data_IF_794687139976
#
_entry.id   IF_794687139976
#
_cell.length_a   1.000
_cell.length_b   1.000
_cell.length_c   1.000
_cell.angle_alpha   90.00
_cell.angle_beta   90.00
_cell.angle_gamma   90.00
#
_symmetry.space_group_name_H-M   'P 1'
#
loop_
_entity.id
_entity.type
_entity.pdbx_description
1 polymer ?
#
# COMPACT_ATOMS: atom_id res chain seq x y z
N UNK A 1 4.48 -22.20 22.19
CA UNK A 1 3.41 -22.00 22.32
C UNK A 1 2.64 -23.30 22.59
N UNK A 2 1.79 -23.24 24.01
CA UNK A 2 1.22 -24.60 24.29
C UNK A 2 -0.19 -24.77 24.40
N UNK A 3 -1.21 -25.73 23.62
CA UNK A 3 -2.36 -25.72 23.25
C UNK A 3 -3.03 -26.87 24.59
N UNK A 4 -3.79 -26.62 25.00
CA UNK A 4 -4.30 -27.32 26.11
C UNK A 4 -4.96 -29.00 25.56
N UNK A 5 -5.54 -29.05 23.95
CA UNK A 5 -5.82 -30.40 23.37
C UNK A 5 -4.89 -31.44 23.23
N UNK A 6 -3.22 -31.17 23.42
CA UNK A 6 -2.15 -31.62 23.45
C UNK A 6 -2.37 -32.60 24.52
N UNK A 7 -2.88 -32.50 25.60
CA UNK A 7 -3.16 -33.14 26.82
C UNK A 7 -4.22 -34.02 27.09
N UNK A 8 -5.13 -34.00 24.88
CA UNK A 8 -6.31 -34.84 25.38
C UNK A 8 -6.07 -35.41 24.31
N UNK A 9 -5.12 -36.13 23.87
CA UNK A 9 -4.24 -36.92 22.90
C UNK A 9 -4.28 -38.29 22.89
N UNK A 10 -5.15 -39.12 22.33
CA UNK A 10 -5.00 -40.41 22.46
C UNK A 10 -3.35 -41.09 21.83
N UNK A 11 -2.82 -41.90 22.84
CA UNK A 11 -1.63 -42.53 22.34
C UNK A 11 -1.40 -43.71 22.34
N UNK A 12 -1.92 -44.48 21.07
CA UNK A 12 -1.94 -45.45 20.96
C UNK A 12 -0.47 -46.58 21.38
N UNK A 13 0.54 -46.20 20.81
CA UNK A 13 1.83 -46.73 21.33
C UNK A 13 2.14 -47.03 22.44
N UNK A 14 1.06 -46.36 23.71
CA UNK A 14 1.93 -46.54 25.18
C UNK A 14 0.22 -47.05 25.63
N UNK A 15 -0.87 -47.32 25.11
CA UNK A 15 -2.07 -48.09 25.28
C UNK A 15 -2.84 -46.71 26.29
N UNK A 16 -3.11 -45.59 25.91
CA UNK A 16 -3.57 -44.94 26.52
C UNK A 16 -4.32 -43.70 25.16
N UNK A 17 -5.55 -44.10 25.49
CA UNK A 17 -7.06 -43.96 24.72
C UNK A 17 -7.48 -42.74 25.42
N UNK A 18 -7.80 -41.86 24.84
CA UNK A 18 -8.66 -40.67 24.93
C UNK A 18 -10.06 -39.84 24.39
N UNK A 19 -11.36 -40.32 25.41
CA UNK A 19 -12.53 -40.33 24.50
C UNK A 19 -12.79 -39.13 23.85
N UNK A 20 -13.61 -38.38 22.17
CA UNK A 20 -13.71 -37.20 21.92
C UNK A 20 -15.12 -36.65 22.44
N UNK A 21 -15.13 -36.18 23.45
CA UNK A 21 -16.39 -35.63 23.74
C UNK A 21 -16.30 -34.16 23.90
N UNK A 22 -17.59 -33.91 24.59
CA UNK A 22 -18.28 -32.09 24.55
C UNK A 22 -17.20 -31.59 25.24
N UNK A 23 -16.25 -32.06 26.37
CA UNK A 23 -15.40 -31.22 26.95
C UNK A 23 -14.15 -31.29 25.96
N UNK A 24 -13.97 -32.27 25.46
CA UNK A 24 -13.09 -32.08 24.17
C UNK A 24 -12.85 -31.12 23.18
N UNK A 25 -14.41 -30.79 22.55
CA UNK A 25 -14.18 -30.32 22.03
C UNK A 25 -14.42 -28.07 22.36
N UNK A 26 -14.94 -28.31 23.69
CA UNK A 26 -14.85 -27.04 24.23
C UNK A 26 -13.08 -26.84 24.74
N UNK A 27 -12.67 -27.65 24.95
CA UNK A 27 -11.14 -27.28 24.98
C UNK A 27 -10.52 -26.79 23.91
N UNK A 28 -10.81 -27.59 22.54
CA UNK A 28 -10.73 -26.98 21.12
C UNK A 28 -11.23 -25.83 20.54
N UNK A 29 -12.41 -25.17 21.29
CA UNK A 29 -12.49 -24.14 20.85
C UNK A 29 -11.64 -22.71 21.83
N UNK A 30 -11.35 -23.24 23.02
CA UNK A 30 -10.68 -22.58 23.86
C UNK A 30 -9.58 -22.17 23.05
N UNK A 31 -8.56 -23.35 22.59
CA UNK A 31 -7.31 -23.35 22.03
C UNK A 31 -7.18 -22.55 20.67
N UNK A 32 -8.45 -22.45 19.92
CA UNK A 32 -8.66 -21.90 18.39
C UNK A 32 -9.00 -20.16 19.05
N UNK A 33 -9.86 -19.81 20.14
CA UNK A 33 -9.53 -18.49 20.64
C UNK A 33 -8.41 -17.92 21.12
N UNK A 34 -7.88 -19.01 21.52
CA UNK A 34 -5.94 -18.88 22.36
C UNK A 34 -4.86 -17.77 20.90
N UNK A 35 -5.38 -19.30 20.03
CA UNK A 35 -4.23 -18.97 18.56
C UNK A 35 -4.84 -17.80 18.18
N UNK A 36 -6.11 -17.21 17.97
CA UNK A 36 -6.53 -16.32 17.13
C UNK A 36 -6.29 -14.87 17.43
N UNK A 37 -6.87 -15.09 19.09
CA UNK A 37 -6.09 -13.79 19.72
C UNK A 37 -4.64 -13.41 19.89
N UNK A 38 -3.59 -14.50 19.37
CA UNK A 38 -2.27 -13.90 19.07
C UNK A 38 -1.76 -12.60 17.93
N UNK A 39 -3.22 -12.81 17.24
CA UNK A 39 -2.97 -11.52 16.05
C UNK A 39 -1.95 -11.98 14.89
N UNK A 40 -1.51 -12.95 14.98
CA UNK A 40 -0.26 -13.67 14.20
C UNK A 40 -0.87 -14.16 12.89
N UNK A 41 -2.08 -14.69 13.15
CA UNK A 41 -2.88 -15.30 12.45
C UNK A 41 -3.62 -14.73 11.62
N UNK A 42 -3.85 -14.72 9.76
CA UNK A 42 -4.58 -13.92 8.62
C UNK A 42 -5.90 -15.06 8.76
N UNK A 43 -5.60 -16.49 8.79
CA UNK A 43 -6.55 -17.39 8.75
C UNK A 43 -6.75 -18.43 9.80
N UNK A 44 -7.85 -18.91 10.18
CA UNK A 44 -7.38 -20.00 11.20
C UNK A 44 -8.69 -20.93 11.21
N UNK A 45 -8.61 -22.17 10.81
CA UNK A 45 -9.78 -23.17 10.83
C UNK A 45 -9.57 -24.27 11.48
N UNK A 46 -10.58 -25.23 11.90
CA UNK A 46 -10.55 -26.91 12.45
C UNK A 46 -10.88 -27.68 11.43
N UNK A 47 -10.16 -28.87 11.09
CA UNK A 47 -11.15 -29.92 10.71
C UNK A 47 -10.75 -30.93 11.67
N UNK A 48 -12.47 -31.57 11.93
CA UNK A 48 -12.44 -32.93 12.65
C UNK A 48 -12.75 -34.32 11.60
N UNK A 49 -11.97 -35.00 11.79
CA UNK A 49 -12.14 -36.25 10.45
C UNK A 49 -12.27 -37.61 11.22
N UNK A 50 -13.09 -38.38 10.87
CA UNK A 50 -13.20 -39.47 11.18
C UNK A 50 -12.05 -40.38 10.65
N UNK A 51 -11.65 -41.17 11.55
CA UNK A 51 -10.27 -42.00 11.29
C UNK A 51 -10.57 -43.29 11.66
N UNK A 52 -10.61 -44.55 11.08
CA UNK A 52 -11.40 -45.89 11.55
C UNK A 52 -9.58 -46.54 12.08
N UNK A 53 -9.83 -46.98 13.40
CA UNK A 53 -8.74 -48.00 13.54
C UNK A 53 -9.01 -49.36 13.73
N UNK A 54 -8.16 -49.94 13.48
CA UNK A 54 -7.90 -51.77 13.52
C UNK A 54 -8.39 -52.52 14.32
N UNK A 55 -9.07 -52.08 15.26
CA UNK A 55 -9.78 -52.18 16.49
C UNK A 55 -11.43 -52.13 16.25
N UNK A 56 -11.71 -51.16 15.06
CA UNK A 56 -13.36 -51.32 15.36
C UNK A 56 -13.58 -49.80 15.56
N UNK A 57 -12.75 -49.08 16.34
CA UNK A 57 -13.27 -47.47 16.90
C UNK A 57 -13.37 -47.14 15.78
N UNK A 58 -13.56 -46.18 16.16
CA UNK A 58 -13.44 -44.52 15.40
C UNK A 58 -12.76 -43.26 15.98
N UNK A 59 -11.90 -43.20 15.42
CA UNK A 59 -11.08 -42.13 15.60
C UNK A 59 -11.15 -40.47 15.79
N UNK A 60 -10.95 -40.34 15.89
CA UNK A 60 -11.54 -38.39 15.72
C UNK A 60 -9.73 -37.54 15.16
N UNK A 61 -9.43 -37.06 13.86
CA UNK A 61 -8.55 -36.17 14.06
C UNK A 61 -8.86 -34.93 13.82
N UNK A 62 -8.15 -34.01 14.72
CA UNK A 62 -8.25 -32.92 14.57
C UNK A 62 -7.15 -32.05 14.12
N UNK A 63 -7.48 -31.32 12.98
CA UNK A 63 -6.17 -30.63 12.22
C UNK A 63 -6.41 -29.20 12.56
N UNK A 64 -5.87 -28.82 13.19
CA UNK A 64 -5.57 -26.82 12.60
C UNK A 64 -4.49 -26.35 11.69
N UNK A 65 -5.63 -25.70 11.10
CA UNK A 65 -5.43 -25.08 9.72
C UNK A 65 -4.99 -24.15 10.24
N UNK A 66 -3.48 -23.25 9.21
CA UNK A 66 -3.09 -22.37 10.28
C UNK A 66 -2.28 -21.47 8.82
N UNK A 67 -2.75 -19.67 8.87
CA UNK A 67 -2.14 -19.33 7.69
C UNK A 67 -1.89 -17.71 8.45
N UNK A 68 -0.45 -18.03 8.40
CA UNK A 68 0.43 -16.81 9.34
C UNK A 68 0.30 -15.43 8.48
N UNK A 69 0.04 -14.13 9.15
CA UNK A 69 0.22 -12.76 8.73
C UNK A 69 1.47 -12.37 8.02
N UNK A 70 1.70 -12.55 6.84
CA UNK A 70 3.14 -11.78 6.37
C UNK A 70 3.15 -10.56 7.11
N UNK A 71 4.76 -10.77 7.20
CA UNK A 71 5.89 -9.75 7.94
C UNK A 71 6.97 -9.07 7.11
N UNK A 72 7.08 -7.87 7.15
CA UNK A 72 8.23 -7.28 6.23
C UNK A 72 9.28 -7.42 6.62
N UNK A 73 10.35 -7.98 5.87
CA UNK A 73 11.59 -8.05 6.34
C UNK A 73 12.63 -6.96 5.60
N UNK A 74 12.33 -6.61 4.49
CA UNK A 74 12.60 -6.11 3.70
C UNK A 74 12.14 -5.13 2.92
N UNK A 75 12.09 -4.36 2.55
CA UNK A 75 11.61 -2.91 1.50
C UNK A 75 12.16 -2.28 1.08
N UNK A 76 12.30 -2.43 -0.43
CA UNK A 76 12.80 -1.71 -1.48
C UNK A 76 12.37 -0.50 -2.14
N UNK A 77 12.71 0.65 -3.08
CA UNK A 77 12.24 1.25 -4.20
C UNK A 77 13.23 0.92 -5.14
N UNK A 78 12.54 0.58 -6.21
CA UNK A 78 13.11 0.45 -7.58
C UNK A 78 12.90 0.82 -8.75
N UNK A 79 13.65 1.45 -9.95
CA UNK A 79 13.31 1.73 -11.07
C UNK A 79 12.98 3.16 -11.53
N UNK A 80 13.25 4.14 -10.30
CA UNK A 80 13.38 5.81 -10.58
C UNK A 80 14.68 5.96 -11.00
N UNK A 81 15.40 7.29 -11.57
CA UNK A 81 16.59 8.04 -11.40
C UNK A 81 15.89 9.41 -10.70
N UNK A 82 15.12 9.85 -11.20
CA UNK A 82 14.27 11.20 -10.95
C UNK A 82 14.21 11.60 -9.49
N UNK A 83 13.41 10.36 -8.79
CA UNK A 83 12.87 10.44 -7.21
C UNK A 83 13.68 9.34 -6.60
N UNK A 84 14.58 10.01 -5.81
CA UNK A 84 15.96 8.85 -5.04
C UNK A 84 15.09 8.30 -3.70
N UNK A 85 15.71 7.01 -3.43
CA UNK A 85 15.44 6.60 -2.37
C UNK A 85 15.27 7.55 -0.71
N UNK A 86 16.24 8.21 -0.82
CA UNK A 86 16.35 9.00 0.25
C UNK A 86 15.38 10.45 0.86
N UNK A 87 14.99 10.69 -0.66
CA UNK A 87 13.84 11.47 -0.81
C UNK A 87 12.55 11.04 -0.51
N UNK A 88 12.06 9.90 -0.87
CA UNK A 88 11.02 8.92 -0.31
C UNK A 88 11.05 8.43 0.89
N UNK A 89 11.77 8.28 1.56
CA UNK A 89 12.38 8.08 2.90
C UNK A 89 11.57 9.35 3.82
N UNK A 90 12.58 10.06 3.37
CA UNK A 90 12.14 11.61 4.01
C UNK A 90 10.47 11.99 3.52
N UNK A 91 9.95 11.93 3.09
CA UNK A 91 8.82 12.03 2.60
C UNK A 91 7.98 11.27 3.37
N UNK A 92 8.26 10.26 3.56
CA UNK A 92 7.21 9.05 4.14
C UNK A 92 7.30 9.38 5.99
N UNK A 93 8.43 9.94 6.24
CA UNK A 93 9.01 10.19 7.35
C UNK A 93 7.90 11.21 8.14
N UNK A 94 8.18 12.49 7.30
CA UNK A 94 7.07 13.91 7.35
C UNK A 94 5.60 13.16 7.15
N UNK A 95 5.10 12.42 6.38
CA UNK A 95 3.93 12.38 6.81
C UNK A 95 3.40 11.13 7.47
N UNK A 96 4.13 10.86 8.58
CA UNK A 96 3.63 9.77 9.59
C UNK A 96 3.79 8.39 9.08
N UNK A 97 4.69 7.90 7.71
CA UNK A 97 4.05 7.06 7.58
C UNK A 97 5.81 6.22 7.50
N UNK A 98 5.48 5.12 7.79
CA UNK A 98 6.66 3.91 8.44
C UNK A 98 6.73 2.40 8.11
N UNK A 99 7.39 2.15 7.48
CA UNK A 99 7.21 0.39 6.55
C UNK A 99 8.34 -0.05 7.99
N UNK A 100 7.77 -0.89 8.98
CA UNK A 100 8.78 -1.23 9.69
C UNK A 100 9.23 -2.73 9.90
N UNK A 101 11.06 -3.30 9.40
CA UNK A 101 11.10 -4.48 9.47
C UNK A 101 10.02 -4.93 10.65
N UNK A 102 9.98 -6.51 9.82
CA UNK A 102 8.95 -7.09 11.40
C UNK A 102 7.77 -7.20 11.92
N UNK A 103 7.19 -5.46 10.68
CA UNK A 103 6.32 -5.73 11.35
C UNK A 103 4.97 -6.29 10.53
N UNK A 104 3.77 -6.56 11.09
CA UNK A 104 3.00 -7.28 9.09
C UNK A 104 2.53 -5.90 8.50
N UNK A 105 2.06 -6.31 7.24
CA UNK A 105 1.99 -6.44 5.79
C UNK A 105 1.11 -5.28 6.13
N UNK A 106 0.44 -4.09 5.57
CA UNK A 106 -0.46 -3.30 5.68
C UNK A 106 -0.53 -2.82 4.47
N UNK A 107 -1.86 -3.34 3.84
CA UNK A 107 -2.05 -3.22 2.07
C UNK A 107 -2.51 -1.27 2.80
N UNK A 108 -3.21 -1.11 3.64
CA UNK A 108 -3.63 0.53 3.34
C UNK A 108 -2.24 1.94 3.70
N UNK A 109 -1.09 0.96 4.43
CA UNK A 109 -0.07 1.58 4.34
C UNK A 109 0.60 1.30 2.94
N UNK A 110 0.83 0.66 2.33
CA UNK A 110 1.32 0.21 1.18
C UNK A 110 0.55 1.19 0.02
N UNK A 111 -0.75 1.24 -0.05
CA UNK A 111 -1.29 2.32 -0.75
C UNK A 111 -1.54 3.28 -0.64
N UNK A 112 -1.10 3.93 0.40
CA UNK A 112 -0.44 5.62 0.66
C UNK A 112 0.86 5.89 0.59
N UNK A 113 1.87 4.92 0.85
CA UNK A 113 3.10 5.25 0.30
C UNK A 113 3.31 5.31 -1.30
N UNK A 114 2.47 4.47 -1.66
CA UNK A 114 1.95 4.47 -3.33
C UNK A 114 1.47 6.18 -3.61
N UNK A 115 0.43 6.38 -3.11
CA UNK A 115 -0.12 7.63 -3.39
C UNK A 115 1.23 9.11 -3.45
N UNK A 116 1.52 8.60 -1.88
CA UNK A 116 2.97 9.57 -2.03
C UNK A 116 3.83 9.95 -2.76
N UNK A 117 4.52 8.50 -3.44
CA UNK A 117 5.51 8.47 -3.98
C UNK A 117 4.83 9.00 -5.44
N UNK A 118 3.71 8.50 -6.03
CA UNK A 118 3.07 9.34 -7.66
C UNK A 118 3.45 10.56 -7.51
N UNK A 119 2.59 11.58 -6.00
CA UNK A 119 2.90 12.58 -6.02
C UNK A 119 4.24 13.29 -6.30
N UNK A 120 5.10 13.35 -5.81
CA UNK A 120 6.49 13.20 -5.75
C UNK A 120 6.78 12.97 -7.34
N UNK A 121 6.25 12.59 -7.83
CA UNK A 121 6.22 12.22 -9.68
C UNK A 121 5.60 13.18 -10.25
N UNK A 122 4.59 14.08 -9.75
CA UNK A 122 3.92 14.63 -10.31
C UNK A 122 4.18 16.00 -9.98
N UNK A 123 5.15 16.29 -9.19
CA UNK A 123 5.77 17.59 -8.24
C UNK A 123 6.58 17.74 -9.14
N UNK A 124 7.73 16.86 -9.95
CA UNK A 124 8.68 16.84 -10.28
C UNK A 124 8.51 16.67 -12.27
N UNK A 125 6.82 16.73 -12.56
CA UNK A 125 6.77 16.64 -13.59
C UNK A 125 6.06 15.35 -14.27
N UNK A 126 6.06 14.13 -13.71
CA UNK A 126 5.88 13.15 -14.17
C UNK A 126 4.31 12.60 -14.08
N UNK A 127 3.80 12.87 -14.90
CA UNK A 127 1.97 12.94 -14.66
C UNK A 127 1.62 11.23 -14.99
N UNK A 128 2.45 10.68 -15.80
CA UNK A 128 2.06 9.30 -16.29
C UNK A 128 2.88 8.41 -15.60
N UNK A 129 3.41 8.39 -13.98
CA UNK A 129 4.09 7.76 -13.31
C UNK A 129 3.33 6.26 -12.96
N UNK A 130 4.22 5.45 -12.52
CA UNK A 130 3.21 4.29 -12.41
C UNK A 130 3.86 3.58 -11.32
N UNK A 131 3.28 3.30 -10.12
CA UNK A 131 4.13 2.54 -8.82
C UNK A 131 3.04 1.61 -8.77
N UNK A 132 4.13 0.32 -9.21
CA UNK A 132 3.54 -0.63 -8.53
C UNK A 132 4.46 -1.62 -7.51
N UNK A 133 3.78 -2.73 -6.67
CA UNK A 133 4.32 -3.82 -5.74
C UNK A 133 3.90 -4.79 -5.51
N UNK A 134 5.54 -5.41 -5.33
CA UNK A 134 5.35 -6.85 -5.52
C UNK A 134 5.97 -7.19 -3.84
N UNK A 135 5.20 -8.33 -3.50
CA UNK A 135 5.58 -9.25 -2.15
C UNK A 135 6.07 -10.39 -2.64
N UNK A 136 7.23 -10.86 -2.37
CA UNK A 136 8.26 -11.61 -2.32
C UNK A 136 8.38 -12.68 -1.89
N UNK A 137 7.63 -14.05 -0.64
CA UNK A 137 8.32 -14.81 -0.06
C UNK A 137 9.50 -14.79 0.05
N UNK A 138 10.09 -14.65 1.55
CA UNK A 138 11.70 -15.13 1.68
C UNK A 138 11.93 -16.24 1.92
N UNK A 139 12.93 -17.01 1.97
CA UNK A 139 13.19 -18.90 2.26
C UNK A 139 13.81 -18.59 4.04
N UNK A 140 13.44 -18.84 4.91
CA UNK A 140 13.82 -18.89 6.18
C UNK A 140 13.10 -18.65 7.27
N UNK A 141 11.21 -18.73 7.10
CA UNK A 141 10.55 -18.57 7.49
C UNK A 141 9.09 -18.48 7.61
N UNK A 142 8.10 -19.03 8.01
CA UNK A 142 6.77 -18.81 7.47
C UNK A 142 6.37 -17.22 7.83
N UNK A 143 5.68 -16.66 6.43
CA UNK A 143 4.92 -15.17 6.58
C UNK A 143 6.39 -14.20 6.56
N UNK A 144 7.33 -14.73 6.05
CA UNK A 144 8.46 -13.51 6.34
C UNK A 144 8.45 -12.73 4.34
N UNK A 145 8.51 -11.74 4.52
CA UNK A 145 8.22 -11.33 3.00
C UNK A 145 9.20 -10.13 2.84
N UNK A 146 9.74 -9.45 1.16
CA UNK A 146 9.92 -8.77 1.23
C UNK A 146 9.32 -7.99 0.23
N UNK A 147 8.95 -6.82 -0.15
CA UNK A 147 8.44 -5.58 0.12
C UNK A 147 8.78 -4.90 -1.34
N UNK A 148 9.10 -4.94 -2.30
CA UNK A 148 9.36 -4.40 -3.57
C UNK A 148 8.40 -3.45 -4.30
N UNK A 149 8.79 -1.94 -4.10
CA UNK A 149 7.91 -0.67 -5.34
C UNK A 149 8.50 -0.84 -6.58
N UNK A 150 7.91 -1.00 -7.48
CA UNK A 150 8.62 -0.56 -8.72
C UNK A 150 7.88 0.62 -9.13
N UNK A 151 8.96 1.92 -9.41
CA UNK A 151 8.58 2.72 -9.86
C UNK A 151 8.85 3.14 -11.47
N UNK A 152 8.11 3.30 -12.22
CA UNK A 152 7.82 3.80 -13.81
C UNK A 152 7.57 5.24 -13.69
N UNK A 153 8.52 6.04 -13.82
CA UNK A 153 8.60 7.69 -14.37
C UNK A 153 7.36 7.92 -15.27
N UNK A 154 7.65 7.08 -16.12
CA UNK A 154 6.84 7.27 -17.08
C UNK A 154 7.71 8.87 -18.20
N UNK A 155 6.83 9.59 -18.85
CA UNK A 155 7.46 10.46 -19.71
C UNK A 155 7.32 11.96 -18.89
N UNK A 156 8.03 12.40 -18.83
CA UNK A 156 7.91 14.32 -18.71
C UNK A 156 7.40 15.31 -19.16
N UNK A 157 6.08 15.57 -19.18
CA UNK A 157 5.34 16.49 -19.43
C UNK A 157 5.44 18.33 -18.97
N UNK A 158 5.41 18.00 -20.51
CA UNK A 158 5.34 19.87 -20.77
C UNK A 158 4.51 20.98 -21.22
N UNK A 159 4.45 22.01 -20.91
CA UNK A 159 3.33 23.20 -21.26
C UNK A 159 3.77 23.21 -23.05
N UNK A 160 3.21 23.17 -23.97
CA UNK A 160 3.82 23.09 -25.01
C UNK A 160 2.97 24.94 -25.71
N UNK A 161 1.86 25.30 -25.19
CA UNK A 161 1.08 25.92 -25.10
C UNK A 161 -0.06 26.68 -24.26
N UNK A 162 0.08 28.15 -23.91
CA UNK A 162 -1.56 28.38 -23.32
C UNK A 162 -2.28 29.07 -24.37
N UNK A 163 -3.25 28.54 -24.38
CA UNK A 163 -4.58 29.59 -25.13
C UNK A 163 -5.53 29.91 -24.42
N UNK A 164 -6.58 30.89 -24.42
CA UNK A 164 -7.70 31.43 -23.87
C UNK A 164 -8.83 31.46 -24.76
N UNK A 165 -10.08 30.97 -24.41
CA UNK A 165 -11.29 30.97 -25.37
C UNK A 165 -12.19 31.60 -24.72
N UNK A 166 -12.79 32.35 -25.31
CA UNK A 166 -14.23 33.48 -24.78
C UNK A 166 -13.50 34.38 -23.61
N UNK A 167 -12.70 34.94 -23.75
CA UNK A 167 -11.56 35.87 -22.94
C UNK A 167 -12.11 37.40 -23.58
N UNK A 168 -13.01 37.56 -24.26
CA UNK A 168 -14.07 38.82 -24.87
C UNK A 168 -13.11 40.13 -24.01
N UNK A 169 -13.42 40.22 -22.87
CA UNK A 169 -13.00 40.86 -21.92
C UNK A 169 -11.71 41.55 -21.53
N UNK A 170 -10.77 40.13 -21.72
CA UNK A 170 -9.41 40.65 -21.24
C UNK A 170 -8.67 39.93 -21.95
N UNK A 171 -7.44 40.40 -22.23
CA UNK A 171 -6.63 40.11 -23.45
C UNK A 171 -5.71 38.56 -22.96
N UNK A 172 -5.06 37.97 -23.85
CA UNK A 172 -4.80 36.64 -23.51
C UNK A 172 -3.27 36.85 -22.78
N UNK A 173 -2.59 37.85 -22.84
CA UNK A 173 -1.26 38.96 -22.49
C UNK A 173 -2.01 39.26 -20.95
N UNK A 174 -2.47 39.62 -20.32
CA UNK A 174 -3.22 40.08 -19.29
C UNK A 174 -3.42 38.90 -18.37
N UNK A 175 -3.94 37.29 -18.95
CA UNK A 175 -4.42 36.71 -18.27
C UNK A 175 -2.76 35.65 -18.25
N UNK A 176 -2.39 35.57 -18.90
CA UNK A 176 -0.95 34.83 -19.13
C UNK A 176 0.06 35.90 -18.01
N UNK A 177 -0.02 36.96 -17.64
CA UNK A 177 0.11 37.68 -16.35
C UNK A 177 -0.03 37.10 -15.42
N UNK A 178 -0.86 36.60 -15.22
CA UNK A 178 -1.52 36.26 -13.70
C UNK A 178 -1.54 34.90 -13.35
N UNK A 179 -0.98 34.14 -14.57
CA UNK A 179 -0.27 32.51 -14.35
C UNK A 179 0.99 32.46 -14.40
N UNK A 180 1.35 32.65 -12.79
CA UNK A 180 2.78 32.69 -12.27
C UNK A 180 3.98 31.50 -12.28
N UNK A 181 3.19 30.59 -12.29
CA UNK A 181 3.49 28.97 -11.94
C UNK A 181 3.47 28.51 -13.62
N UNK A 182 3.00 28.18 -13.88
CA UNK A 182 2.35 27.39 -14.95
C UNK A 182 2.96 28.33 -16.30
N UNK A 183 4.01 27.56 -16.85
CA UNK A 183 5.02 28.39 -18.25
C UNK A 183 4.72 28.06 -19.49
N UNK A 184 4.53 27.97 -20.80
CA UNK A 184 5.19 27.93 -21.61
C UNK A 184 6.79 26.97 -21.77
N UNK A 185 6.80 25.68 -22.36
CA UNK A 185 8.35 25.24 -22.77
C UNK A 185 8.93 26.25 -23.93
N UNK A 186 10.26 26.20 -23.92
CA UNK A 186 10.92 27.09 -24.60
C UNK A 186 12.16 26.57 -24.92
N UNK A 187 13.14 26.85 -25.74
CA UNK A 187 14.18 25.89 -26.21
C UNK A 187 14.98 25.31 -25.41
N UNK A 188 15.43 26.82 -23.86
CA UNK A 188 16.37 25.96 -23.06
C UNK A 188 15.50 25.58 -21.90
N UNK A 189 14.31 25.31 -22.07
CA UNK A 189 13.45 24.55 -21.07
C UNK A 189 14.23 23.26 -19.95
N UNK A 190 14.81 22.44 -20.96
CA UNK A 190 15.75 21.26 -20.36
C UNK A 190 16.61 21.32 -19.26
N UNK A 191 17.40 22.61 -19.36
CA UNK A 191 17.98 23.38 -18.44
C UNK A 191 17.55 24.17 -16.86
N UNK A 192 16.73 24.65 -17.35
CA UNK A 192 15.83 25.57 -15.98
C UNK A 192 14.33 24.71 -15.62
N UNK A 193 14.20 23.28 -16.42
CA UNK A 193 12.59 22.96 -15.55
C UNK A 193 11.53 23.54 -16.25
N UNK A 194 11.79 25.43 -16.71
CA UNK A 194 10.56 26.03 -17.77
C UNK A 194 9.60 25.14 -17.80
N UNK A 195 7.97 25.44 -17.88
CA UNK A 195 7.29 24.55 -18.67
C UNK A 195 7.29 23.41 -18.56
N UNK A 196 7.83 22.80 -17.31
CA UNK A 196 7.01 21.61 -16.82
C UNK A 196 5.39 21.89 -16.59
N UNK A 197 5.10 20.86 -16.74
CA UNK A 197 3.47 20.68 -16.53
C UNK A 197 3.40 19.64 -14.97
N UNK A 198 3.01 20.90 -13.77
CA UNK A 198 2.84 20.59 -12.92
C UNK A 198 0.83 20.62 -12.51
N UNK A 199 0.02 19.79 -11.94
CA UNK A 199 -1.05 20.12 -11.57
C UNK A 199 -1.42 20.80 -10.87
N UNK A 200 -0.53 21.02 -9.47
CA UNK A 200 -0.87 21.95 -8.30
C UNK A 200 -0.66 23.47 -8.80
N UNK A 201 0.31 23.12 -9.29
CA UNK A 201 0.61 24.67 -9.93
C UNK A 201 -0.11 25.46 -11.06
N UNK A 202 -0.51 24.32 -11.68
CA UNK A 202 -2.07 24.43 -12.86
C UNK A 202 -3.19 25.28 -12.06
N UNK A 203 -3.48 24.51 -10.87
CA UNK A 203 -4.78 24.59 -10.19
C UNK A 203 -4.51 25.83 -9.55
N UNK A 204 -3.60 26.30 -8.85
CA UNK A 204 -3.05 27.52 -8.14
C UNK A 204 -3.49 28.55 -9.20
N UNK A 205 -2.88 28.29 -10.39
CA UNK A 205 -2.95 29.72 -11.58
C UNK A 205 -4.52 29.68 -12.29
N UNK A 206 -5.18 28.62 -11.89
CA UNK A 206 -6.62 28.46 -12.62
C UNK A 206 -7.66 29.40 -11.75
N UNK A 207 -7.17 29.56 -10.15
CA UNK A 207 -7.64 30.04 -9.39
C UNK A 207 -7.42 31.00 -9.13
N UNK A 208 -5.88 31.62 -9.43
CA UNK A 208 -5.93 33.17 -9.30
C UNK A 208 -6.61 33.88 -10.57
N UNK A 209 -6.53 33.40 -12.12
CA UNK A 209 -7.38 33.85 -12.82
C UNK A 209 -8.58 34.51 -12.63
N UNK A 210 -9.55 32.88 -11.88
CA UNK A 210 -11.27 32.96 -11.12
C UNK A 210 -11.03 34.79 -10.58
N UNK A 211 -9.74 34.92 -9.74
CA UNK A 211 -9.62 35.74 -8.27
C UNK A 211 -9.68 37.16 -9.45
N UNK A 212 -8.81 36.74 -10.52
CA UNK A 212 -8.85 38.38 -11.26
C UNK A 212 -9.94 38.64 -12.08
N UNK A 213 -10.77 37.81 -12.55
CA UNK A 213 -12.05 38.15 -12.93
C UNK A 213 -12.97 38.61 -12.05
N UNK A 214 -12.79 37.98 -11.09
CA UNK A 214 -14.11 39.08 -9.74
C UNK A 214 -13.65 40.09 -9.46
N UNK A 215 -12.55 40.50 -9.38
CA UNK A 215 -11.56 41.70 -8.81
C UNK A 215 -12.15 42.71 -10.13
N UNK A 216 -11.93 42.31 -11.21
CA UNK A 216 -12.49 42.96 -12.14
C UNK A 216 -14.13 43.24 -12.53
N UNK A 217 -14.75 42.72 -11.67
CA UNK A 217 -16.08 42.96 -11.50
C UNK A 217 -16.90 41.52 -12.16
N UNK A 218 -16.67 40.86 -13.08
CA UNK A 218 -17.27 39.21 -13.04
C UNK A 218 -17.35 38.48 -12.28
N UNK A 219 -18.71 38.63 -11.38
CA UNK A 219 -18.76 37.33 -10.04
C UNK A 219 -18.78 36.41 -10.66
N UNK A 220 -19.39 35.63 -11.83
CA UNK A 220 -19.74 34.41 -11.91
C UNK A 220 -18.74 33.84 -12.90
N UNK A 221 -17.47 34.03 -12.90
CA UNK A 221 -15.69 33.71 -13.55
C UNK A 221 -15.50 32.59 -12.47
#
# INVERSE_FOLDING_TARGET
>A
FYMDVADHVSLPSQGKWMPYTEETENIIREDFRTLWDTGFLNDLWIEVIDEPWDNGVVGKRVIFNLEERERVKFFTFEGSEEVDRGDIDTAMQENGMAIRVDSFLDLGLIKRVKGLVQFMFEDEGYQFAEIEHEVTPLPGGPGSVELTFHLDEGPKVFVENISFVGNDAMSDRQLRGQMKNTKERWFLSWMTGRGTYKEAQYEEDADRLVAFYRNEGYVDA
#
